data_IF_812322534933
#
_entry.id   IF_812322534933
#
_cell.length_a   1.000
_cell.length_b   1.000
_cell.length_c   1.000
_cell.angle_alpha   90.00
_cell.angle_beta   90.00
_cell.angle_gamma   90.00
#
_symmetry.space_group_name_H-M   'P 1'
#
loop_
_entity.id
_entity.type
_entity.pdbx_description
1 polymer ?
#
# COMPACT_ATOMS: atom_id res chain seq x y z
N UNK A 1 -32.74 -16.98 -9.50
CA UNK A 1 -31.81 -16.49 -10.08
C UNK A 1 -31.39 -15.35 -9.40
N UNK A 2 -31.84 -14.13 -10.20
CA UNK A 2 -31.44 -12.75 -9.93
C UNK A 2 -31.87 -12.77 -8.41
N UNK A 3 -33.36 -12.68 -7.59
CA UNK A 3 -33.34 -12.46 -6.81
C UNK A 3 -32.29 -13.50 -5.15
N UNK A 4 -31.46 -14.21 -5.81
CA UNK A 4 -31.01 -14.91 -4.99
C UNK A 4 -29.42 -14.02 -4.63
N UNK A 5 -29.25 -13.70 -6.18
CA UNK A 5 -28.16 -12.85 -6.31
C UNK A 5 -27.78 -11.48 -5.45
N UNK A 6 -29.06 -11.04 -5.42
CA UNK A 6 -29.44 -9.75 -4.63
C UNK A 6 -29.53 -9.94 -3.08
N UNK A 7 -29.94 -11.14 -2.89
CA UNK A 7 -30.25 -11.21 -1.37
C UNK A 7 -28.48 -12.12 -0.30
N UNK A 8 -27.73 -12.45 -1.96
CA UNK A 8 -26.76 -12.46 -1.53
C UNK A 8 -25.36 -11.11 -1.37
N UNK A 9 -26.09 -10.44 -2.28
CA UNK A 9 -25.51 -9.13 -1.68
C UNK A 9 -25.87 -8.15 -0.92
N UNK A 10 -27.07 -8.37 -0.26
CA UNK A 10 -27.36 -8.31 0.87
C UNK A 10 -27.11 -8.53 2.03
N UNK A 11 -26.54 -9.88 2.25
CA UNK A 11 -26.46 -10.37 3.22
C UNK A 11 -25.17 -10.25 3.47
N UNK A 12 -24.01 -9.80 2.34
CA UNK A 12 -23.05 -9.68 2.15
C UNK A 12 -22.13 -7.95 2.91
N UNK A 13 -23.17 -7.33 2.73
CA UNK A 13 -23.50 -5.95 2.74
C UNK A 13 -23.53 -5.65 4.11
N UNK A 14 -24.66 -6.32 5.03
CA UNK A 14 -25.21 -6.23 6.21
C UNK A 14 -23.83 -6.81 6.90
N UNK A 15 -23.29 -8.36 6.41
CA UNK A 15 -21.69 -8.55 7.21
C UNK A 15 -21.12 -7.68 7.47
N UNK A 16 -20.55 -7.02 6.27
CA UNK A 16 -19.45 -5.87 6.10
C UNK A 16 -19.87 -4.73 6.68
N UNK A 17 -21.40 -4.53 6.74
CA UNK A 17 -21.70 -3.25 7.84
C UNK A 17 -21.05 -3.53 9.57
N UNK A 18 -21.82 -4.52 10.22
CA UNK A 18 -21.62 -5.15 11.51
C UNK A 18 -20.46 -5.27 11.67
N UNK A 19 -19.44 -6.14 10.74
CA UNK A 19 -17.97 -6.14 11.07
C UNK A 19 -17.83 -4.80 11.55
N UNK A 20 -18.11 -3.59 10.49
CA UNK A 20 -16.87 -2.14 10.26
C UNK A 20 -17.52 -1.85 12.12
N UNK A 21 -18.66 -1.63 12.39
CA UNK A 21 -19.15 -1.81 13.29
C UNK A 21 -18.77 -1.80 14.38
N UNK A 22 -18.50 -3.15 14.71
CA UNK A 22 -18.03 -4.39 15.55
C UNK A 22 -16.56 -3.91 16.21
N UNK A 23 -15.68 -3.71 15.03
CA UNK A 23 -14.16 -3.22 15.05
C UNK A 23 -13.99 -1.63 15.76
N UNK A 24 -14.87 -0.54 14.97
CA UNK A 24 -15.03 0.50 15.56
C UNK A 24 -15.40 0.41 17.40
N UNK A 25 -16.43 -0.10 17.63
CA UNK A 25 -17.12 -0.09 19.28
C UNK A 25 -15.94 -1.34 19.44
N UNK A 26 -15.21 -1.89 19.28
CA UNK A 26 -13.79 -2.85 20.11
C UNK A 26 -12.64 -1.88 20.63
N UNK A 27 -12.51 -0.46 19.89
CA UNK A 27 -11.50 0.52 20.64
C UNK A 27 -12.16 0.50 22.11
N UNK A 28 -10.91 -0.28 23.35
CA UNK A 28 -11.50 -0.02 24.47
C UNK A 28 -11.75 1.52 25.10
N UNK A 29 -12.62 1.81 25.94
CA UNK A 29 -12.67 2.60 26.43
C UNK A 29 -11.77 3.59 27.18
N UNK A 30 -11.24 4.58 26.37
CA UNK A 30 -10.09 5.54 27.30
C UNK A 30 -10.64 6.03 28.54
N UNK A 31 -10.75 5.43 29.56
CA UNK A 31 -11.03 5.81 30.84
C UNK A 31 -9.48 7.15 31.10
N UNK A 32 -10.31 8.91 31.06
CA UNK A 32 -9.83 9.37 31.86
C UNK A 32 -8.19 9.80 30.85
N UNK A 33 -8.07 11.24 31.11
CA UNK A 33 -7.84 12.32 31.01
C UNK A 33 -7.17 13.35 29.61
N UNK A 34 -7.87 14.55 30.19
CA UNK A 34 -7.60 15.38 28.70
C UNK A 34 -6.46 15.80 28.02
N UNK A 35 -6.69 15.81 27.20
CA UNK A 35 -5.73 16.18 26.23
C UNK A 35 -5.78 16.12 25.14
N UNK A 36 -6.67 16.91 23.75
CA UNK A 36 -6.78 16.90 22.30
C UNK A 36 -5.33 16.44 22.24
N UNK A 37 -6.01 15.27 21.08
CA UNK A 37 -4.37 15.07 20.16
C UNK A 37 -3.64 16.06 19.25
N UNK A 38 -2.65 16.67 19.22
CA UNK A 38 -2.19 17.73 19.23
C UNK A 38 -2.24 17.49 17.40
N UNK A 39 -2.92 18.80 17.22
CA UNK A 39 -3.16 19.01 16.14
C UNK A 39 -1.57 18.59 15.23
N UNK A 40 -1.16 18.27 13.84
CA UNK A 40 0.35 18.00 13.60
C UNK A 40 0.46 19.57 13.01
N UNK A 41 1.22 20.34 12.96
CA UNK A 41 1.31 21.73 12.56
C UNK A 41 1.26 21.55 11.53
N UNK A 42 0.71 22.11 11.00
CA UNK A 42 1.11 22.12 8.72
C UNK A 42 0.12 20.83 8.45
N UNK A 43 -0.92 20.29 8.18
CA UNK A 43 -1.76 19.64 7.40
C UNK A 43 -0.99 20.57 5.96
N UNK A 44 0.27 20.61 5.89
CA UNK A 44 0.60 20.80 3.92
C UNK A 44 -0.71 19.72 3.38
N UNK A 45 -1.55 20.68 2.84
CA UNK A 45 -2.18 20.54 1.94
C UNK A 45 -1.31 19.93 0.70
N UNK A 46 -0.94 18.31 0.37
CA UNK A 46 -0.37 17.95 -0.42
C UNK A 46 -0.49 18.73 -1.44
N UNK A 47 0.02 19.37 -2.17
CA UNK A 47 0.15 19.87 -3.64
C UNK A 47 -0.27 19.01 -4.34
N UNK A 48 -1.43 18.89 -5.06
CA UNK A 48 -2.05 18.15 -6.66
C UNK A 48 -1.33 18.42 -7.59
N UNK A 49 0.45 18.10 -7.39
CA UNK A 49 1.29 18.40 -8.19
C UNK A 49 1.30 17.35 -8.88
N UNK A 50 0.17 16.86 -9.85
CA UNK A 50 -0.03 16.06 -10.89
C UNK A 50 -0.04 14.68 -10.43
N UNK A 51 -0.47 14.32 -9.43
CA UNK A 51 -0.70 12.70 -9.33
C UNK A 51 -1.47 11.73 -10.07
N UNK A 52 -0.94 11.87 -11.23
CA UNK A 52 -1.11 11.23 -12.38
C UNK A 52 -0.64 9.43 -12.15
N UNK A 53 -1.91 9.06 -12.43
CA UNK A 53 -1.84 6.90 -11.71
C UNK A 53 -0.04 6.50 -12.87
N UNK A 54 0.47 7.20 -13.46
CA UNK A 54 1.27 7.08 -14.63
C UNK A 54 2.75 6.33 -14.23
N UNK A 55 3.18 6.53 -13.08
CA UNK A 55 4.15 6.39 -11.78
C UNK A 55 3.88 4.80 -11.38
N UNK A 56 3.05 4.49 -11.54
CA UNK A 56 2.63 2.65 -10.65
C UNK A 56 2.05 2.03 -11.68
N UNK A 57 2.84 1.26 -12.61
CA UNK A 57 2.58 0.02 -13.37
C UNK A 57 1.18 -0.86 -12.34
N UNK A 58 0.26 -0.66 -12.57
CA UNK A 58 -0.32 -1.51 -11.74
C UNK A 58 -0.42 -3.35 -11.26
N UNK A 59 0.43 -3.58 -12.57
CA UNK A 59 0.86 -4.93 -12.23
C UNK A 59 1.80 -5.14 -11.47
N UNK A 60 2.68 -4.19 -11.00
CA UNK A 60 3.82 -4.48 -10.32
C UNK A 60 3.09 -4.17 -8.86
N UNK A 61 2.04 -2.97 -8.51
CA UNK A 61 1.42 -2.13 -7.22
C UNK A 61 0.63 -3.28 -6.55
N UNK A 62 -0.36 -3.73 -7.52
CA UNK A 62 -1.04 -5.09 -6.88
C UNK A 62 -0.36 -6.35 -6.10
N UNK A 63 0.40 -6.59 -6.86
CA UNK A 63 1.24 -7.48 -5.44
C UNK A 63 1.76 -7.22 -4.39
N UNK A 64 2.44 -6.43 -4.70
CA UNK A 64 3.19 -5.92 -2.90
C UNK A 64 1.76 -5.34 -2.28
N UNK A 65 0.85 -4.70 -2.86
CA UNK A 65 -0.43 -4.42 -1.51
C UNK A 65 -1.32 -5.57 -1.15
N UNK A 66 -0.96 -6.72 -2.48
CA UNK A 66 -1.56 -7.44 -1.71
C UNK A 66 -0.95 -8.73 -0.62
N UNK A 67 0.11 -8.17 -0.34
CA UNK A 67 1.52 -8.80 0.25
C UNK A 67 1.37 -8.28 2.15
N UNK A 68 1.80 -7.04 1.61
CA UNK A 68 1.27 -5.74 2.58
C UNK A 68 0.15 -6.22 3.56
N UNK A 69 -0.94 -6.27 2.72
CA UNK A 69 -2.81 -6.34 3.55
C UNK A 69 -2.74 -8.40 3.70
N UNK A 70 -1.89 -9.41 3.62
CA UNK A 70 -1.66 -10.44 4.28
C UNK A 70 -1.24 -10.27 5.82
N UNK A 71 0.29 -9.19 5.39
CA UNK A 71 0.86 -9.29 6.53
C UNK A 71 0.20 -8.76 7.56
N UNK A 72 -0.71 -7.67 7.32
CA UNK A 72 -1.35 -6.31 8.28
C UNK A 72 -2.60 -7.55 8.56
N UNK A 73 -2.69 -8.12 8.09
CA UNK A 73 -4.41 -9.76 8.62
C UNK A 73 -3.94 -10.18 9.67
N UNK A 74 -2.47 -10.56 9.35
CA UNK A 74 -1.68 -11.56 10.33
C UNK A 74 -1.72 -10.78 11.74
N UNK A 75 -1.15 -9.20 11.07
CA UNK A 75 -0.99 -8.72 12.82
C UNK A 75 -2.10 -8.30 13.86
N UNK A 76 -3.34 -8.24 12.62
CA UNK A 76 -4.28 -8.07 13.52
C UNK A 76 -5.03 -9.29 14.01
N UNK A 77 -4.68 -10.42 13.91
CA UNK A 77 -5.33 -11.47 14.38
C UNK A 77 -4.37 -12.02 15.17
N UNK A 78 -3.26 -11.30 15.98
CA UNK A 78 -2.00 -11.72 16.70
C UNK A 78 -1.18 -13.29 16.86
N UNK A 79 -1.39 -13.17 15.09
CA UNK A 79 -0.48 -14.25 14.33
C UNK A 79 0.69 -13.91 14.61
N UNK A 80 0.97 -12.97 14.54
CA UNK A 80 2.71 -12.30 14.39
C UNK A 80 2.47 -10.97 15.38
N UNK A 81 3.91 -11.08 15.57
CA UNK A 81 4.52 -9.70 16.66
C UNK A 81 4.86 -8.65 15.83
N UNK A 82 4.62 -7.60 16.77
CA UNK A 82 4.79 -6.36 15.81
C UNK A 82 6.27 -6.14 15.32
N UNK A 83 7.04 -6.97 15.94
CA UNK A 83 8.86 -6.94 15.33
C UNK A 83 8.61 -7.33 14.23
N UNK A 84 8.44 -8.76 13.88
CA UNK A 84 7.69 -9.68 12.98
C UNK A 84 6.95 -9.01 11.88
N UNK A 85 5.97 -7.85 12.36
CA UNK A 85 5.72 -6.99 11.26
C UNK A 85 6.39 -6.00 10.57
N UNK A 86 7.42 -5.26 11.58
CA UNK A 86 8.31 -4.65 11.00
C UNK A 86 9.16 -5.29 10.33
N UNK A 87 9.85 -6.10 10.10
CA UNK A 87 10.58 -7.17 9.62
C UNK A 87 10.27 -7.21 8.12
N UNK A 88 9.22 -7.81 8.14
CA UNK A 88 8.30 -8.15 6.74
C UNK A 88 8.01 -6.92 6.14
N UNK A 89 7.03 -5.89 6.76
CA UNK A 89 7.41 -4.47 6.06
C UNK A 89 8.62 -4.33 5.19
N UNK A 90 9.71 -4.30 6.14
CA UNK A 90 10.50 -3.66 5.58
C UNK A 90 11.62 -4.08 4.72
N UNK A 91 11.37 -5.57 4.70
CA UNK A 91 11.54 -6.40 3.62
C UNK A 91 11.13 -6.65 2.20
N UNK A 92 9.55 -6.59 2.46
CA UNK A 92 8.73 -6.01 1.22
C UNK A 92 9.36 -4.68 0.52
N UNK A 93 9.75 -3.49 1.60
CA UNK A 93 9.41 -2.36 0.88
C UNK A 93 11.14 -2.31 0.11
N UNK A 94 12.19 -2.88 0.35
CA UNK A 94 13.20 -3.22 -0.13
C UNK A 94 13.16 -3.83 -1.50
N UNK A 95 12.39 -4.74 -1.75
CA UNK A 95 12.29 -6.02 -2.94
C UNK A 95 11.30 -4.90 -3.83
N UNK A 96 10.39 -3.98 -3.00
CA UNK A 96 9.79 -2.84 -4.00
C UNK A 96 10.91 -1.47 -4.47
N UNK A 97 11.54 -1.50 -4.22
CA UNK A 97 12.72 -0.92 -4.58
C UNK A 97 13.41 -0.87 -6.62
N UNK A 98 13.04 0.45 -7.38
CA UNK A 98 13.25 0.26 -8.68
C UNK A 98 14.87 -0.05 -8.61
N UNK A 99 14.97 -1.43 -9.51
CA UNK A 99 16.65 -1.53 -9.58
C UNK A 99 17.23 -0.30 -10.39
N UNK A 100 18.33 -0.14 -10.18
CA UNK A 100 19.04 0.95 -10.78
C UNK A 100 18.84 0.88 -12.50
N UNK A 101 18.41 2.08 -13.46
CA UNK A 101 18.18 1.56 -14.55
C UNK A 101 19.96 1.17 -14.58
N UNK A 102 20.41 0.13 -15.85
CA UNK A 102 21.40 -0.47 -16.53
C UNK A 102 21.39 1.02 -17.29
N UNK A 103 22.95 1.69 -17.14
CA UNK A 103 23.37 2.83 -18.03
C UNK A 103 23.02 2.33 -19.95
N UNK A 104 22.19 2.73 -20.26
CA UNK A 104 22.12 2.89 -21.92
C UNK A 104 23.73 3.26 -21.94
N UNK A 105 24.22 2.06 -22.86
CA UNK A 105 25.69 2.55 -23.16
C UNK A 105 25.22 4.10 -24.41
N UNK A 106 26.19 4.95 -24.82
CA UNK A 106 26.38 6.27 -25.33
C UNK A 106 26.15 5.52 -26.68
N UNK A 107 24.94 5.93 -27.60
CA UNK A 107 24.82 5.06 -28.82
C UNK A 107 25.53 6.16 -30.24
N UNK A 108 26.98 6.50 -29.90
CA UNK A 108 27.70 6.83 -30.26
C UNK A 108 28.95 6.49 -30.18
N UNK A 109 28.93 5.05 -29.64
CA UNK A 109 30.53 4.14 -29.61
C UNK A 109 30.77 3.36 -31.02
N UNK A 110 29.86 3.59 -32.01
CA UNK A 110 30.31 3.01 -33.30
C UNK A 110 30.88 3.58 -34.53
N UNK A 111 31.20 4.99 -33.94
CA UNK A 111 31.93 5.91 -34.79
C UNK A 111 33.60 5.82 -34.60
N UNK A 112 34.04 5.00 -35.38
CA UNK A 112 35.53 4.85 -35.52
C UNK A 112 36.09 3.47 -35.88
N UNK A 113 35.59 3.64 -37.38
CA UNK A 113 36.30 3.00 -37.87
C UNK A 113 35.72 3.31 -39.55
N UNK A 114 37.25 3.45 -40.59
CA UNK A 114 36.95 4.03 -42.04
C UNK A 114 36.91 5.09 -42.19
N UNK A 115 37.87 6.06 -42.78
CA UNK A 115 38.44 5.26 -44.28
C UNK A 115 39.82 6.24 -44.15
N UNK A 116 40.70 5.54 -44.39
CA UNK A 116 42.50 5.73 -44.99
C UNK A 116 42.15 6.63 -46.37
N UNK A 117 42.64 7.46 -47.07
CA UNK A 117 43.12 7.68 -48.06
C UNK A 117 43.59 9.06 -47.48
#
# INVERSE_FOLDING_TARGET
>A
MSLDILLLIALLAIAVTLWRTAVVASAPPKRGRGGSPPQPPGATQAADDGFTAEWADPVQIWPALDAENKVLAARMTGRISAAEYQATITDLARRCDPKPAVPHPPADADASDTDVT
#
